data_IF_900241537167
#
_entry.id   IF_900241537167
#
_cell.length_a   1.000
_cell.length_b   1.000
_cell.length_c   1.000
_cell.angle_alpha   90.00
_cell.angle_beta   90.00
_cell.angle_gamma   90.00
#
_symmetry.space_group_name_H-M   'P 1'
#
loop_
_entity.id
_entity.type
_entity.pdbx_description
1 polymer ?
#
# COMPACT_ATOMS: atom_id res chain seq x y z
N UNK A 1 -20.11 -17.93 -13.85
CA UNK A 1 -18.72 -18.20 -13.38
C UNK A 1 -19.42 -17.47 -11.88
N UNK A 2 -17.85 -17.29 -11.17
CA UNK A 2 -17.79 -17.20 -9.50
C UNK A 2 -16.48 -16.17 -9.45
N UNK A 3 -16.98 -14.89 -8.32
CA UNK A 3 -15.64 -14.09 -8.06
C UNK A 3 -15.74 -14.88 -6.89
N UNK A 4 -14.42 -14.97 -6.23
CA UNK A 4 -14.12 -14.71 -4.63
C UNK A 4 -13.57 -13.76 -4.15
N UNK A 5 -14.17 -12.97 -3.17
CA UNK A 5 -14.12 -11.74 -2.25
C UNK A 5 -14.70 -10.77 -2.70
N UNK A 6 -15.55 -9.87 -2.29
CA UNK A 6 -16.49 -8.60 -2.65
C UNK A 6 -16.10 -7.42 -2.73
N UNK A 7 -14.29 -7.25 -2.42
CA UNK A 7 -13.71 -6.16 -2.13
C UNK A 7 -13.85 -5.37 -3.39
N UNK A 8 -12.78 -4.28 -3.64
CA UNK A 8 -12.70 -3.27 -4.77
C UNK A 8 -12.68 -3.88 -5.95
N UNK A 9 -11.62 -5.48 -5.68
CA UNK A 9 -11.55 -5.58 -7.59
C UNK A 9 -12.21 -6.65 -7.76
N UNK A 10 -13.02 -7.19 -6.88
CA UNK A 10 -13.84 -7.95 -6.97
C UNK A 10 -15.43 -7.35 -7.57
N UNK A 11 -15.57 -6.47 -6.73
CA UNK A 11 -16.63 -5.59 -7.80
C UNK A 11 -16.56 -4.95 -8.53
N UNK A 12 -15.64 -4.38 -8.97
CA UNK A 12 -14.89 -4.03 -10.06
C UNK A 12 -14.80 -4.86 -11.25
N UNK A 13 -14.68 -6.41 -10.99
CA UNK A 13 -15.09 -7.43 -11.63
C UNK A 13 -16.36 -8.05 -12.17
N UNK A 14 -17.20 -7.98 -11.22
CA UNK A 14 -18.32 -8.19 -11.65
C UNK A 14 -19.28 -7.06 -11.96
N UNK A 15 -19.03 -5.92 -11.86
CA UNK A 15 -19.83 -4.81 -12.46
C UNK A 15 -19.54 -4.90 -14.04
N UNK A 16 -17.82 -4.68 -13.96
CA UNK A 16 -17.58 -4.68 -15.50
C UNK A 16 -18.12 -6.22 -16.16
N UNK A 17 -17.88 -6.88 -15.65
CA UNK A 17 -18.14 -8.38 -16.49
C UNK A 17 -19.51 -8.19 -17.45
N UNK A 18 -20.37 -7.96 -16.07
CA UNK A 18 -22.21 -7.33 -16.65
C UNK A 18 -22.09 -6.59 -17.34
N UNK A 19 -21.26 -5.48 -17.54
CA UNK A 19 -21.48 -4.52 -18.54
C UNK A 19 -21.21 -4.47 -20.00
N UNK A 20 -20.16 -5.70 -19.99
CA UNK A 20 -19.62 -6.33 -20.85
C UNK A 20 -20.26 -7.21 -21.46
N UNK A 21 -21.29 -8.03 -20.74
CA UNK A 21 -22.09 -8.74 -21.20
C UNK A 21 -23.23 -9.42 -20.20
N UNK A 22 -24.45 -8.48 -20.43
CA UNK A 22 -25.64 -8.74 -19.25
C UNK A 22 -26.10 -10.05 -19.25
N UNK A 23 -26.04 -11.30 -20.14
CA UNK A 23 -26.44 -12.81 -20.24
C UNK A 23 -25.45 -13.39 -19.37
N UNK A 24 -24.31 -12.77 -19.35
CA UNK A 24 -22.99 -13.99 -18.00
C UNK A 24 -23.72 -13.86 -17.06
N UNK A 25 -23.82 -15.04 -16.22
CA UNK A 25 -24.27 -15.70 -15.12
C UNK A 25 -23.01 -15.17 -13.93
N UNK A 26 -23.03 -14.13 -13.22
CA UNK A 26 -21.82 -13.66 -12.58
C UNK A 26 -22.62 -13.94 -10.55
N UNK A 27 -21.68 -14.38 -9.70
CA UNK A 27 -21.78 -14.53 -8.77
C UNK A 27 -20.52 -14.39 -7.93
N UNK A 28 -20.42 -13.31 -6.90
CA UNK A 28 -19.65 -12.48 -5.95
C UNK A 28 -19.79 -13.31 -4.64
N UNK A 29 -19.18 -14.12 -3.94
CA UNK A 29 -18.91 -14.94 -3.01
C UNK A 29 -18.00 -13.88 -2.08
N UNK A 30 -18.41 -13.94 -0.56
CA UNK A 30 -18.11 -12.95 0.17
C UNK A 30 -18.13 -13.99 2.02
N UNK A 31 -17.02 -14.14 2.38
CA UNK A 31 -17.14 -14.21 3.70
C UNK A 31 -17.78 -13.69 5.04
N UNK A 32 -17.48 -12.32 4.26
CA UNK A 32 -18.12 -10.96 5.51
C UNK A 32 -19.17 -10.86 5.61
N UNK A 33 -20.33 -10.67 6.27
CA UNK A 33 -21.53 -10.17 6.66
C UNK A 33 -21.71 -9.28 5.68
N UNK A 34 -21.18 -8.24 5.68
CA UNK A 34 -21.09 -6.90 4.99
C UNK A 34 -19.86 -6.83 4.40
N UNK A 35 -19.57 -7.11 2.97
CA UNK A 35 -18.52 -7.12 2.12
C UNK A 35 -17.75 -5.87 1.94
N UNK A 36 -16.58 -5.69 1.33
CA UNK A 36 -16.18 -3.95 1.44
C UNK A 36 -15.47 -3.38 2.50
N UNK A 37 -15.43 -4.28 3.36
CA UNK A 37 -14.29 -3.55 4.67
C UNK A 37 -13.55 -2.41 4.61
N UNK A 38 -12.48 -2.91 3.98
CA UNK A 38 -11.50 -2.54 3.34
C UNK A 38 -11.86 -1.48 2.76
N UNK A 39 -12.60 -0.82 1.83
CA UNK A 39 -12.96 0.70 1.16
C UNK A 39 -13.86 1.32 2.47
N UNK A 40 -14.32 1.04 3.85
CA UNK A 40 -14.63 1.29 4.51
C UNK A 40 -13.86 2.09 5.48
N UNK A 41 -12.63 1.79 6.17
CA UNK A 41 -11.52 1.52 6.48
C UNK A 41 -10.45 2.76 6.32
N UNK A 42 -10.50 2.58 4.45
CA UNK A 42 -9.24 3.61 3.99
C UNK A 42 -9.64 4.86 3.98
N UNK A 43 -8.21 5.27 3.73
CA UNK A 43 -8.12 6.86 3.73
C UNK A 43 -9.28 7.47 4.82
N UNK A 44 -8.85 6.96 6.12
CA UNK A 44 -9.10 7.61 7.46
C UNK A 44 -10.80 7.18 7.66
N UNK A 45 -11.56 6.03 7.06
CA UNK A 45 -12.89 6.25 6.67
C UNK A 45 -13.42 7.34 5.58
N UNK A 46 -12.93 7.67 4.56
CA UNK A 46 -13.21 8.82 3.91
C UNK A 46 -13.33 7.78 2.16
N UNK A 47 -12.15 6.59 1.76
CA UNK A 47 -11.91 6.13 0.84
C UNK A 47 -11.03 6.78 0.02
N UNK A 48 -9.89 6.52 -0.13
CA UNK A 48 -9.13 7.48 -1.34
C UNK A 48 -9.07 6.76 -2.45
N UNK A 49 -10.49 7.20 -3.20
CA UNK A 49 -10.48 5.83 -4.36
C UNK A 49 -9.67 5.63 -5.29
N UNK A 50 -8.69 6.72 -6.06
CA UNK A 50 -7.50 6.65 -6.97
C UNK A 50 -6.21 8.04 -6.22
N UNK A 51 -5.54 8.25 -7.15
CA UNK A 51 -4.62 9.25 -7.19
C UNK A 51 -4.64 10.22 -8.79
N UNK A 52 -4.55 11.07 -8.70
CA UNK A 52 -4.58 12.45 -10.00
C UNK A 52 -3.40 11.52 -10.65
N UNK A 53 -2.24 10.92 -10.52
CA UNK A 53 -1.59 10.63 -11.50
C UNK A 53 -0.85 9.29 -10.91
N UNK A 54 -1.24 8.28 -11.80
CA UNK A 54 -0.67 7.10 -11.56
C UNK A 54 0.29 6.47 -12.57
N UNK A 55 1.27 5.60 -12.35
CA UNK A 55 2.12 5.17 -13.00
C UNK A 55 2.59 3.85 -12.23
N UNK A 56 3.43 3.37 -13.62
CA UNK A 56 3.86 1.81 -13.36
C UNK A 56 5.44 1.70 -12.51
N UNK A 57 5.57 3.22 -12.04
CA UNK A 57 6.87 3.93 -10.97
C UNK A 57 6.12 3.66 -9.60
N UNK A 58 5.12 4.13 -9.04
CA UNK A 58 4.43 4.24 -7.94
C UNK A 58 4.46 2.80 -7.14
N UNK A 59 4.64 1.64 -8.10
CA UNK A 59 4.19 -0.12 -7.45
C UNK A 59 5.42 -0.31 -7.55
N UNK A 60 5.67 -1.86 -6.81
CA UNK A 60 6.76 -2.45 -6.48
C UNK A 60 6.42 -4.07 -6.64
N UNK A 61 6.84 -4.93 -6.62
CA UNK A 61 6.48 -6.80 -6.93
C UNK A 61 6.78 -6.63 -8.29
N UNK A 62 5.73 -7.13 -9.43
CA UNK A 62 5.70 -7.66 -10.84
C UNK A 62 6.71 -6.53 -11.46
N UNK A 63 6.96 -6.64 -12.75
CA UNK A 63 7.38 -6.05 -14.12
C UNK A 63 6.47 -5.22 -14.56
N UNK A 64 7.39 -3.54 -14.47
CA UNK A 64 6.65 -2.40 -14.45
C UNK A 64 6.15 -2.62 -15.80
N UNK A 65 6.64 -3.02 -16.73
CA UNK A 65 5.64 -3.72 -18.04
C UNK A 65 4.17 -3.85 -18.20
N UNK A 66 4.37 -4.65 -17.06
CA UNK A 66 3.10 -5.58 -17.03
C UNK A 66 2.06 -4.96 -16.43
N UNK A 67 2.49 -3.81 -14.86
CA UNK A 67 1.99 -3.04 -14.52
C UNK A 67 1.02 -2.02 -15.50
N UNK A 68 2.13 -1.24 -16.39
CA UNK A 68 1.64 -0.28 -16.72
C UNK A 68 0.46 -0.31 -17.60
N UNK A 69 0.76 -2.42 -18.32
CA UNK A 69 -0.29 -2.78 -19.03
C UNK A 69 -1.90 -2.53 -19.20
N UNK A 70 -1.62 -2.98 -17.56
CA UNK A 70 -3.49 -3.75 -16.87
C UNK A 70 -3.75 -2.27 -16.30
N UNK A 71 -2.88 -0.66 -15.43
CA UNK A 71 -3.17 0.63 -15.57
C UNK A 71 -3.37 1.07 -16.76
N UNK A 72 -3.02 1.42 -18.10
CA UNK A 72 -3.20 1.89 -19.23
C UNK A 72 -4.99 1.56 -20.17
N UNK A 73 -5.01 0.32 -19.29
CA UNK A 73 -6.71 -0.45 -19.97
C UNK A 73 -7.31 -0.01 -19.17
N UNK A 74 -7.47 0.51 -17.88
CA UNK A 74 -8.37 1.49 -17.51
C UNK A 74 -7.51 2.60 -16.42
N UNK A 75 -7.17 3.70 -17.01
CA UNK A 75 -6.47 4.89 -16.20
C UNK A 75 -7.54 5.67 -15.38
N UNK A 76 -6.59 6.76 -14.45
CA UNK A 76 -7.39 7.18 -13.53
C UNK A 76 -8.78 7.68 -14.08
N UNK A 77 -8.63 8.94 -15.44
CA UNK A 77 -9.57 9.31 -16.05
C UNK A 77 -11.15 8.46 -16.34
N UNK A 78 -10.78 7.38 -16.77
CA UNK A 78 -11.65 6.13 -16.34
C UNK A 78 -12.53 6.23 -15.35
N UNK A 79 -11.45 5.57 -14.49
CA UNK A 79 -11.74 5.24 -12.83
C UNK A 79 -12.75 6.87 -12.61
N UNK A 80 -12.43 8.13 -12.77
CA UNK A 80 -13.14 9.10 -12.11
C UNK A 80 -14.43 9.19 -13.16
N UNK A 81 -14.32 9.13 -14.41
CA UNK A 81 -15.63 8.63 -15.24
C UNK A 81 -16.30 7.75 -14.72
N UNK A 82 -16.13 6.61 -14.75
CA UNK A 82 -16.92 5.75 -13.48
C UNK A 82 -17.65 6.09 -12.24
N UNK A 83 -16.95 6.31 -11.19
CA UNK A 83 -17.48 6.72 -10.27
C UNK A 83 -18.22 8.18 -10.53
N UNK A 84 -17.97 8.81 -11.39
CA UNK A 84 -19.12 10.20 -11.86
C UNK A 84 -20.72 9.35 -12.51
N UNK A 85 -20.36 7.98 -13.26
CA UNK A 85 -21.37 7.69 -13.79
C UNK A 85 -22.01 6.91 -12.83
N UNK A 86 -22.00 6.32 -11.62
CA UNK A 86 -22.34 5.85 -10.97
C UNK A 86 -22.50 6.75 -9.65
N UNK A 87 -22.43 7.78 -9.34
CA UNK A 87 -22.97 8.70 -8.74
C UNK A 87 -22.31 9.48 -7.45
N UNK A 88 -21.16 9.21 -8.20
CA UNK A 88 -19.43 9.49 -6.38
C UNK A 88 -18.90 10.40 -7.45
N UNK A 89 -18.94 11.85 -7.11
CA UNK A 89 -18.28 12.85 -7.81
C UNK A 89 -16.61 12.72 -6.95
N UNK A 90 -16.00 13.17 -7.35
CA UNK A 90 -14.54 13.14 -6.50
C UNK A 90 -13.84 14.46 -6.81
N UNK A 91 -13.55 14.58 -5.23
CA UNK A 91 -12.36 16.39 -5.24
C UNK A 91 -10.69 15.85 -5.38
N UNK A 92 -9.34 16.53 -5.46
CA UNK A 92 -8.39 16.10 -5.35
C UNK A 92 -8.18 17.04 -3.96
N UNK A 93 -7.18 16.13 -3.52
CA UNK A 93 -6.52 16.89 -2.34
C UNK A 93 -5.35 16.97 -2.33
N UNK A 94 -4.46 17.19 -1.40
CA UNK A 94 -2.76 17.85 -1.12
C UNK A 94 -2.55 15.95 -2.02
N UNK A 95 -1.09 15.88 -2.54
CA UNK A 95 -0.61 14.99 -2.76
C UNK A 95 -1.32 14.22 -3.96
N UNK A 96 -2.04 15.00 -4.74
CA UNK A 96 -3.06 14.02 -5.69
C UNK A 96 -4.39 13.58 -5.19
N UNK A 97 -4.43 12.79 -4.39
CA UNK A 97 -5.57 11.95 -3.61
C UNK A 97 -6.95 12.39 -3.48
N UNK A 98 -7.51 11.64 -4.73
CA UNK A 98 -8.88 11.68 -5.36
C UNK A 98 -9.82 11.00 -4.31
N UNK A 99 -11.08 11.70 -3.25
CA UNK A 99 -11.65 11.47 -2.58
C UNK A 99 -13.02 11.50 -2.84
N UNK A 100 -14.06 11.18 -2.39
CA UNK A 100 -15.42 11.23 -2.57
C UNK A 100 -16.09 12.76 -1.88
N UNK A 101 -16.94 13.37 -2.51
CA UNK A 101 -17.32 14.42 -2.52
C UNK A 101 -18.08 15.23 -1.15
N UNK A 102 -18.35 13.42 -0.47
CA UNK A 102 -18.73 13.32 0.41
C UNK A 102 -18.30 13.01 1.61
N UNK A 103 -16.52 12.96 1.20
CA UNK A 103 -16.05 12.14 2.19
C UNK A 103 -16.30 11.05 3.26
N UNK A 104 -16.81 10.38 2.66
CA UNK A 104 -17.50 8.81 3.45
C UNK A 104 -17.11 7.97 2.86
N UNK A 105 -16.59 6.92 2.39
CA UNK A 105 -16.48 5.78 2.36
C UNK A 105 -17.29 4.85 2.01
N UNK A 106 -18.39 4.42 3.29
CA UNK A 106 -19.49 4.49 2.73
C UNK A 106 -20.58 4.82 1.57
N UNK A 107 -20.36 5.42 1.31
CA UNK A 107 -20.85 6.06 0.00
C UNK A 107 -20.30 5.57 -1.38
N UNK A 108 -18.97 5.95 -1.50
CA UNK A 108 -18.60 4.76 -2.61
C UNK A 108 -18.71 3.08 -2.34
N UNK A 109 -18.86 2.65 -1.64
CA UNK A 109 -19.09 1.26 -1.06
C UNK A 109 -20.52 0.84 -1.75
N UNK A 110 -21.67 2.06 -1.36
CA UNK A 110 -22.78 1.89 -1.79
C UNK A 110 -23.01 2.04 -2.98
N UNK A 111 -22.42 3.07 -3.74
CA UNK A 111 -22.55 3.54 -4.89
C UNK A 111 -22.07 1.69 -5.85
N UNK A 112 -20.99 1.06 -5.53
CA UNK A 112 -20.42 0.17 -5.98
C UNK A 112 -21.70 -1.12 -5.67
N UNK A 113 -22.05 -1.37 -4.55
CA UNK A 113 -23.03 -2.35 -4.54
C UNK A 113 -24.72 -2.21 -5.51
N UNK A 114 -24.95 -0.79 -5.33
CA UNK A 114 -25.90 -0.98 -6.28
C UNK A 114 -25.89 -0.77 -7.60
N UNK A 115 -24.74 -0.65 -7.83
CA UNK A 115 -24.44 -0.66 -9.41
C UNK A 115 -24.09 -2.00 -9.51
N UNK A 116 -23.54 -3.04 -9.01
CA UNK A 116 -23.25 -4.62 -9.11
C UNK A 116 -24.79 -5.02 -9.13
N UNK A 117 -25.63 -4.97 -8.41
CA UNK A 117 -26.94 -5.50 -8.36
C UNK A 117 -27.68 -4.72 -9.58
N UNK A 118 -27.67 -2.89 -10.06
CA UNK A 118 -28.04 -3.13 -11.35
C UNK A 118 -28.19 -3.65 -12.61
N UNK A 119 -26.61 -4.04 -12.64
CA UNK A 119 -26.17 -5.04 -13.74
C UNK A 119 -26.61 -6.53 -13.22
N UNK A 120 -27.03 -6.71 -12.81
CA UNK A 120 -27.85 -8.23 -12.19
C UNK A 120 -26.33 -9.37 -11.94
N UNK A 121 -25.20 -8.42 -10.71
CA UNK A 121 -24.39 -9.77 -10.54
C UNK A 121 -24.91 -10.07 -8.89
N UNK A 122 -24.65 -11.51 -8.80
CA UNK A 122 -25.50 -11.96 -7.62
C UNK A 122 -24.59 -11.96 -6.59
N UNK A 123 -24.68 -10.94 -5.39
CA UNK A 123 -23.77 -11.17 -4.31
C UNK A 123 -24.14 -12.06 -3.14
N UNK A 124 -23.73 -13.07 -3.08
CA UNK A 124 -23.76 -14.42 -1.72
C UNK A 124 -22.44 -13.68 -0.49
N UNK A 125 -23.15 -12.85 0.10
CA UNK A 125 -22.53 -12.59 1.17
C UNK A 125 -22.42 -13.47 2.91
N UNK A 126 -21.84 -13.23 3.34
CA UNK A 126 -21.52 -14.06 4.93
C UNK A 126 -21.26 -15.59 4.33
N UNK A 127 -20.94 -15.94 2.90
CA UNK A 127 -20.22 -17.30 2.61
C UNK A 127 -18.84 -17.14 2.42
N UNK A 128 -18.31 -17.96 3.52
CA UNK A 128 -17.14 -18.42 3.62
C UNK A 128 -16.56 -19.37 2.44
N UNK A 129 -15.49 -19.00 1.29
CA UNK A 129 -14.85 -19.84 0.55
C UNK A 129 -13.35 -20.49 1.39
N UNK A 130 -13.88 -21.51 1.12
CA UNK A 130 -12.65 -22.49 2.09
C UNK A 130 -11.60 -23.09 0.87
N UNK A 131 -11.95 -23.90 0.07
CA UNK A 131 -11.68 -24.14 -1.32
C UNK A 131 -12.13 -24.02 -2.67
N UNK A 132 -10.95 -23.85 -3.63
CA UNK A 132 -11.37 -24.01 -5.06
C UNK A 132 -10.65 -25.43 -5.80
N UNK A 133 -11.20 -26.14 -6.22
CA UNK A 133 -11.09 -27.63 -6.86
C UNK A 133 -11.11 -27.42 -8.23
N UNK A 134 -10.34 -27.69 -9.29
CA UNK A 134 -10.67 -27.56 -10.29
C UNK A 134 -11.07 -29.08 -10.56
N UNK A 135 -11.82 -29.17 -11.75
CA UNK A 135 -13.08 -30.46 -11.81
C UNK A 135 -12.08 -30.79 -12.98
N UNK A 136 -11.58 -32.04 -13.25
CA UNK A 136 -11.07 -32.97 -14.49
C UNK A 136 -12.26 -32.85 -15.22
N UNK A 137 -12.19 -33.02 -17.16
CA UNK A 137 -12.86 -33.13 -17.65
C UNK A 137 -13.48 -34.85 -17.42
N UNK A 138 -15.10 -34.62 -17.40
CA UNK A 138 -15.66 -36.13 -17.47
C UNK A 138 -15.60 -35.95 -19.10
N UNK A 139 -16.36 -37.35 -19.58
CA UNK A 139 -16.45 -37.91 -21.13
C UNK A 139 -17.86 -37.08 -21.61
N UNK A 140 -18.39 -36.08 -20.67
CA UNK A 140 -19.67 -35.67 -21.31
C UNK A 140 -19.64 -34.04 -20.60
N UNK A 141 -18.78 -33.68 -19.83
CA UNK A 141 -18.89 -32.19 -19.15
C UNK A 141 -17.80 -31.72 -18.97
N UNK A 142 -17.99 -30.61 -19.51
CA UNK A 142 -16.81 -28.97 -19.71
C UNK A 142 -16.30 -28.93 -18.15
N UNK A 143 -14.73 -28.90 -18.60
CA UNK A 143 -13.71 -28.51 -17.27
C UNK A 143 -14.92 -27.20 -16.37
N UNK A 144 -15.14 -27.50 -15.45
CA UNK A 144 -15.25 -26.46 -14.51
C UNK A 144 -14.21 -26.35 -13.29
N UNK A 145 -15.09 -25.46 -12.32
CA UNK A 145 -14.72 -25.49 -10.92
C UNK A 145 -15.19 -25.65 -9.86
N UNK A 146 -15.54 -26.64 -8.78
CA UNK A 146 -16.10 -26.91 -7.20
C UNK A 146 -15.97 -25.95 -6.11
N UNK A 147 -16.40 -24.95 -6.02
CA UNK A 147 -15.83 -23.77 -4.96
C UNK A 147 -16.08 -24.16 -3.69
N UNK A 148 -15.56 -24.14 -2.83
CA UNK A 148 -16.08 -25.59 -1.24
C UNK A 148 -16.70 -24.04 -0.16
N UNK A 149 -17.93 -23.91 -0.06
CA UNK A 149 -17.71 -22.95 1.33
C UNK A 149 -18.57 -23.71 2.61
N UNK A 150 -18.28 -22.43 3.65
CA UNK A 150 -18.84 -23.21 4.87
C UNK A 150 -20.36 -23.10 5.21
N UNK A 151 -21.08 -23.08 3.50
CA UNK A 151 -22.38 -22.90 3.38
C UNK A 151 -22.70 -23.80 2.23
N UNK A 152 -22.00 -24.65 1.75
CA UNK A 152 -22.11 -25.61 0.81
C UNK A 152 -21.30 -25.43 -0.54
N UNK A 153 -21.22 -25.93 -1.36
CA UNK A 153 -20.86 -25.94 -2.58
C UNK A 153 -21.07 -24.98 -4.09
N UNK A 154 -20.33 -24.93 -4.39
CA UNK A 154 -21.06 -23.67 -5.80
C UNK A 154 -20.23 -24.79 -6.83
N UNK A 155 -20.74 -24.90 -8.16
CA UNK A 155 -20.18 -24.92 -9.42
C UNK A 155 -19.73 -24.13 -10.50
N UNK A 156 -19.08 -23.37 -10.81
CA UNK A 156 -18.72 -22.45 -12.09
C UNK A 156 -17.78 -22.90 -13.32
N UNK A 157 -18.23 -22.61 -14.19
CA UNK A 157 -16.91 -22.55 -15.69
C UNK A 157 -15.73 -21.49 -15.51
N UNK A 158 -15.91 -20.68 -14.35
CA UNK A 158 -14.38 -19.83 -14.19
C UNK A 158 -14.95 -19.11 -13.44
N UNK A 159 -13.30 -19.01 -12.91
CA UNK A 159 -13.29 -18.25 -11.28
C UNK A 159 -12.86 -17.29 -11.17
N UNK A 160 -12.66 -16.24 -10.43
CA UNK A 160 -11.69 -15.27 -10.22
C UNK A 160 -11.44 -15.20 -8.39
N UNK A 161 -10.62 -14.91 -8.16
CA UNK A 161 -9.70 -15.07 -7.12
C UNK A 161 -9.45 -13.08 -6.76
N UNK A 162 -10.44 -12.36 -5.90
CA UNK A 162 -10.12 -11.41 -6.25
C UNK A 162 -10.17 -11.14 -4.47
N UNK A 163 -9.72 -12.06 -3.63
CA UNK A 163 -9.29 -11.92 -1.92
C UNK A 163 -8.58 -11.58 -0.99
N UNK A 164 -8.21 -10.57 -1.71
CA UNK A 164 -7.07 -9.62 -1.32
C UNK A 164 -5.51 -10.06 -0.54
N UNK A 165 -5.28 -9.30 -0.01
CA UNK A 165 -3.45 -9.97 0.76
C UNK A 165 -3.90 -10.57 2.55
N UNK A 166 -3.24 -9.87 2.85
CA UNK A 166 -3.17 -10.37 4.35
C UNK A 166 -3.55 -9.42 5.51
N UNK A 167 -3.28 -8.14 4.82
CA UNK A 167 -3.15 -6.73 5.39
C UNK A 167 -4.37 -6.74 6.29
N UNK A 168 -4.84 -6.39 7.13
CA UNK A 168 -6.58 -5.79 8.26
C UNK A 168 -6.80 -6.97 8.06
N UNK A 169 -6.67 -8.20 8.69
CA UNK A 169 -6.94 -9.87 8.66
C UNK A 169 -8.40 -9.68 9.27
N UNK A 170 -9.14 -8.66 10.09
CA UNK A 170 -10.33 -8.64 10.59
C UNK A 170 -11.45 -7.73 9.27
N UNK A 171 -10.67 -7.40 8.03
CA UNK A 171 -11.49 -7.21 6.89
C UNK A 171 -11.93 -8.25 6.30
N UNK A 172 -11.01 -9.66 6.52
CA UNK A 172 -11.14 -11.25 5.86
C UNK A 172 -10.55 -10.96 4.43
N UNK A 173 -9.74 -10.07 5.11
CA UNK A 173 -8.25 -10.14 3.95
C UNK A 173 -6.89 -10.14 4.83
N UNK A 174 -7.01 -12.23 5.03
CA UNK A 174 -6.43 -13.09 6.08
C UNK A 174 -5.75 -13.78 5.18
N UNK A 175 -4.87 -13.94 3.90
CA UNK A 175 -4.41 -14.77 3.10
C UNK A 175 -4.76 -16.07 2.76
N UNK A 176 -5.96 -16.37 3.26
CA UNK A 176 -6.39 -17.53 2.65
C UNK A 176 -7.17 -17.69 1.00
N UNK A 177 -6.69 -16.73 0.45
CA UNK A 177 -7.04 -16.44 -0.75
C UNK A 177 -5.47 -17.41 -1.72
N UNK A 178 -4.04 -16.38 -0.77
CA UNK A 178 -2.53 -17.36 -1.38
C UNK A 178 -2.70 -18.91 -1.21
N UNK A 179 -3.39 -19.66 -0.46
CA UNK A 179 -3.21 -20.56 -0.09
C UNK A 179 -4.01 -21.44 -1.20
N UNK A 180 -4.98 -21.28 -1.47
CA UNK A 180 -6.11 -21.53 -3.10
C UNK A 180 -5.02 -21.57 -4.05
N UNK A 181 -4.96 -20.14 -4.43
CA UNK A 181 -4.16 -20.08 -5.33
C UNK A 181 -2.94 -20.65 -5.82
N UNK A 182 -2.03 -21.20 -4.19
CA UNK A 182 -1.02 -22.31 -4.44
C UNK A 182 -1.63 -23.62 -4.69
N UNK A 183 -2.87 -24.23 -4.06
CA UNK A 183 -3.40 -25.46 -4.67
C UNK A 183 -4.00 -25.84 -6.09
N UNK A 184 -4.30 -24.38 -6.33
CA UNK A 184 -4.16 -24.11 -8.05
C UNK A 184 -3.16 -24.40 -8.91
N UNK A 185 -1.82 -24.31 -8.61
CA UNK A 185 -0.84 -23.97 -9.09
C UNK A 185 0.21 -23.12 -9.09
N UNK A 186 0.23 -22.19 -8.75
CA UNK A 186 0.58 -20.67 -8.44
C UNK A 186 1.60 -20.60 -7.34
N UNK A 187 2.38 -20.25 -7.95
CA UNK A 187 3.68 -19.23 -6.95
C UNK A 187 3.25 -18.02 -6.17
N UNK A 188 3.42 -18.37 -5.32
CA UNK A 188 3.53 -17.08 -3.98
C UNK A 188 4.44 -17.13 -3.64
N UNK A 189 4.44 -15.47 -4.15
CA UNK A 189 5.79 -14.63 -3.54
C UNK A 189 6.10 -14.15 -1.98
N UNK A 190 6.25 -14.77 -1.21
CA UNK A 190 6.88 -14.50 0.29
C UNK A 190 6.02 -13.20 0.24
N UNK A 191 4.86 -13.00 1.30
CA UNK A 191 4.25 -11.90 1.89
C UNK A 191 5.07 -11.38 3.15
N UNK A 192 4.48 -10.18 2.68
CA UNK A 192 5.18 -9.03 3.85
C UNK A 192 4.01 -7.88 3.93
N UNK A 193 3.98 -7.02 5.16
CA UNK A 193 3.42 -5.93 5.19
C UNK A 193 3.80 -4.55 4.60
N UNK A 194 3.14 -4.62 3.84
CA UNK A 194 3.45 -3.06 3.21
C UNK A 194 2.73 -1.91 3.87
N UNK A 195 3.19 -0.56 3.50
CA UNK A 195 2.30 0.66 4.07
C UNK A 195 2.29 0.47 5.61
N UNK A 196 3.55 0.08 6.20
CA UNK A 196 2.75 -0.33 7.88
C UNK A 196 4.00 0.37 8.74
N UNK A 197 3.56 0.98 9.69
CA UNK A 197 4.34 1.70 10.88
C UNK A 197 5.42 0.51 11.10
N UNK A 198 6.81 1.37 11.34
CA UNK A 198 8.02 0.81 11.80
C UNK A 198 8.09 0.72 13.03
N UNK A 199 8.85 -0.02 13.64
CA UNK A 199 9.51 -0.24 15.32
C UNK A 199 10.70 0.33 15.61
N UNK A 200 10.71 1.41 16.07
CA UNK A 200 12.23 1.51 16.89
C UNK A 200 12.66 0.59 18.07
N UNK A 201 14.14 0.80 18.38
CA UNK A 201 14.83 0.20 19.37
C UNK A 201 13.97 0.88 20.52
N UNK A 202 13.73 0.12 21.84
CA UNK A 202 13.03 0.54 22.95
C UNK A 202 14.53 1.23 23.40
N UNK A 203 15.41 0.85 23.70
CA UNK A 203 16.86 1.41 23.94
C UNK A 203 17.37 2.55 24.02
N UNK A 204 16.70 3.24 22.13
CA UNK A 204 16.50 4.55 21.75
C UNK A 204 15.55 5.19 21.95
N UNK A 205 15.47 5.12 23.11
CA UNK A 205 13.72 5.76 23.29
C UNK A 205 13.22 7.36 23.16
N UNK A 206 14.04 7.58 22.37
CA UNK A 206 14.12 9.17 21.68
C UNK A 206 12.92 9.61 20.79
N UNK A 207 12.50 8.58 20.27
CA UNK A 207 11.05 8.26 19.81
C UNK A 207 10.08 8.71 20.54
N UNK A 208 10.03 8.19 21.71
CA UNK A 208 8.87 8.40 23.04
C UNK A 208 8.79 9.68 23.40
N UNK A 209 10.39 10.47 23.45
CA UNK A 209 9.95 11.76 23.83
C UNK A 209 9.41 12.88 23.18
N UNK A 210 9.50 12.07 21.90
CA UNK A 210 8.75 13.00 20.56
C UNK A 210 7.25 12.59 19.78
N UNK A 211 7.03 11.58 20.77
CA UNK A 211 5.60 10.82 20.24
C UNK A 211 4.40 11.59 20.25
N UNK A 212 3.87 11.96 18.97
CA UNK A 212 2.75 12.83 18.33
C UNK A 212 3.31 13.90 17.45
N UNK A 213 4.31 14.11 17.63
CA UNK A 213 5.27 15.03 16.42
C UNK A 213 5.13 14.46 15.20
N UNK A 214 4.48 15.43 13.71
CA UNK A 214 4.89 15.09 12.40
C UNK A 214 5.98 16.42 11.84
N UNK A 215 6.64 15.78 10.90
CA UNK A 215 7.55 17.04 10.36
C UNK A 215 7.49 15.87 9.06
N UNK A 216 8.12 16.80 7.78
CA UNK A 216 8.54 16.69 6.32
C UNK A 216 10.18 15.80 6.62
N UNK A 217 10.37 14.59 5.97
CA UNK A 217 11.74 14.21 5.94
C UNK A 217 12.24 13.95 4.74
N UNK A 218 13.36 13.76 4.26
CA UNK A 218 13.47 12.53 3.51
C UNK A 218 13.68 11.09 4.05
N UNK A 219 13.33 10.18 4.05
CA UNK A 219 13.73 8.73 4.08
C UNK A 219 14.69 8.24 3.50
N UNK A 220 16.01 7.57 3.41
CA UNK A 220 16.51 6.47 2.91
C UNK A 220 16.69 5.35 3.13
N UNK A 221 16.77 4.17 2.47
CA UNK A 221 16.62 2.93 2.72
C UNK A 221 17.65 2.33 2.34
N UNK A 222 18.90 2.21 2.84
CA UNK A 222 19.98 1.48 2.93
C UNK A 222 20.07 -0.19 2.90
N UNK A 223 20.48 -0.99 1.64
CA UNK A 223 20.55 -2.48 1.56
C UNK A 223 21.79 -2.82 0.95
N UNK A 224 22.59 -3.77 1.44
CA UNK A 224 24.02 -3.83 1.28
C UNK A 224 24.82 -2.86 0.81
N UNK A 225 24.85 -1.76 2.11
CA UNK A 225 25.41 -0.58 1.83
C UNK A 225 25.44 0.81 1.09
N UNK A 226 24.28 -0.04 0.15
CA UNK A 226 24.10 1.03 -1.49
C UNK A 226 22.73 1.54 -0.88
N UNK A 227 22.11 2.74 -1.08
CA UNK A 227 20.80 3.52 -0.92
C UNK A 227 20.04 3.23 -2.10
N UNK A 228 18.80 2.18 -1.72
CA UNK A 228 18.00 1.37 -3.37
C UNK A 228 16.15 2.54 -3.08
N UNK A 229 16.46 3.38 -1.74
CA UNK A 229 14.88 4.16 -2.30
C UNK A 229 15.58 5.33 -1.59
N UNK A 230 14.95 6.21 -1.84
CA UNK A 230 14.83 8.12 -0.98
C UNK A 230 13.37 8.24 -1.34
N UNK A 231 12.90 8.96 -0.04
CA UNK A 231 11.58 9.21 -0.50
C UNK A 231 11.39 10.31 0.62
N UNK A 232 10.29 11.44 0.02
CA UNK A 232 9.93 12.74 0.96
C UNK A 232 8.55 12.62 1.75
N UNK A 233 8.24 13.19 2.64
CA UNK A 233 6.87 13.45 3.30
C UNK A 233 6.62 13.26 4.48
N UNK A 234 5.93 13.56 4.86
CA UNK A 234 5.15 13.18 6.76
C UNK A 234 6.00 12.16 7.49
N UNK A 235 6.81 12.81 8.06
CA UNK A 235 7.06 11.50 9.24
C UNK A 235 6.10 11.61 10.69
N UNK A 236 5.60 10.70 11.18
CA UNK A 236 5.16 10.46 12.64
C UNK A 236 5.35 10.14 13.74
N UNK A 237 6.57 10.83 14.48
CA UNK A 237 7.25 9.90 15.43
C UNK A 237 5.82 9.39 16.29
N UNK A 238 6.06 8.11 17.10
CA UNK A 238 5.09 7.53 17.39
C UNK A 238 5.68 7.21 19.28
N UNK A 239 5.17 6.46 20.06
CA UNK A 239 5.71 5.89 20.92
C UNK A 239 6.00 4.16 20.72
N UNK A 240 5.43 3.93 19.83
CA UNK A 240 6.94 3.03 19.07
C UNK A 240 7.39 2.96 18.14
N UNK A 241 7.92 4.12 17.98
CA UNK A 241 8.54 4.33 16.53
C UNK A 241 8.18 5.33 15.72
N UNK A 242 7.69 4.69 14.56
CA UNK A 242 7.74 5.96 13.48
C UNK A 242 5.98 5.92 12.36
N UNK A 243 5.45 6.54 11.95
CA UNK A 243 4.47 5.76 11.19
C UNK A 243 4.72 7.28 10.02
N UNK A 244 3.32 7.55 9.58
CA UNK A 244 3.29 8.72 8.62
C UNK A 244 3.20 7.88 7.06
N UNK A 245 2.99 8.76 5.84
CA UNK A 245 3.56 8.85 4.69
C UNK A 245 4.91 8.63 4.52
N UNK A 246 5.81 8.98 4.86
CA UNK A 246 7.13 8.41 4.38
C UNK A 246 8.07 7.32 4.87
N UNK A 247 7.43 6.70 6.39
CA UNK A 247 7.27 5.53 6.94
C UNK A 247 6.95 4.50 6.28
N UNK A 248 5.55 5.05 6.05
CA UNK A 248 4.49 3.73 5.67
C UNK A 248 5.55 3.18 4.03
N UNK A 249 5.31 4.49 3.22
CA UNK A 249 6.09 3.85 1.75
C UNK A 249 7.56 3.24 1.89
N UNK A 250 8.11 3.18 2.98
CA UNK A 250 9.92 2.39 2.85
C UNK A 250 9.40 1.15 3.57
N UNK A 251 8.48 0.84 4.45
CA UNK A 251 8.52 -0.19 4.72
C UNK A 251 8.54 -1.39 4.21
N UNK A 252 7.94 -1.41 3.16
CA UNK A 252 7.86 -2.44 2.49
C UNK A 252 9.40 -2.65 2.19
N UNK A 253 10.28 -2.21 2.01
CA UNK A 253 11.59 -2.07 1.40
C UNK A 253 12.08 -2.68 2.47
N UNK A 254 12.34 -2.08 3.41
CA UNK A 254 13.25 -2.81 5.01
C UNK A 254 11.98 -4.71 5.19
N UNK A 255 11.11 -4.56 5.34
CA UNK A 255 10.75 -5.83 5.72
C UNK A 255 11.05 -6.57 4.62
N UNK A 256 11.19 -6.81 3.00
CA UNK A 256 11.36 -7.30 1.88
C UNK A 256 12.75 -7.48 2.55
N UNK A 257 13.47 -6.89 2.52
CA UNK A 257 15.59 -7.15 2.45
C UNK A 257 15.54 -8.33 3.65
N UNK A 258 14.69 -7.86 4.97
CA UNK A 258 14.52 -8.45 5.87
C UNK A 258 14.31 -10.04 5.77
N UNK A 259 13.50 -10.53 5.16
CA UNK A 259 12.96 -11.92 4.95
C UNK A 259 13.81 -12.37 3.77
N UNK A 260 14.65 -11.60 3.30
CA UNK A 260 15.95 -11.84 2.16
C UNK A 260 16.79 -12.31 2.86
N UNK A 261 17.43 -11.85 4.24
CA UNK A 261 17.98 -11.93 5.08
C UNK A 261 19.60 -11.07 4.86
N UNK A 262 19.13 -10.02 3.85
CA UNK A 262 19.97 -8.60 3.52
C UNK A 262 20.22 -7.94 4.57
N UNK A 263 21.14 -7.09 4.83
CA UNK A 263 21.93 -6.47 5.93
C UNK A 263 20.69 -4.78 4.97
N UNK A 264 20.08 -4.72 6.14
CA UNK A 264 19.07 -2.88 5.44
C UNK A 264 19.09 -2.08 6.46
N UNK A 265 19.32 -0.94 6.47
CA UNK A 265 19.44 0.50 7.30
C UNK A 265 18.33 1.29 6.93
N UNK A 266 17.96 2.26 7.61
CA UNK A 266 16.72 2.94 7.12
C UNK A 266 17.38 4.59 7.93
N UNK A 267 17.83 5.72 7.58
CA UNK A 267 18.30 6.98 7.42
C UNK A 267 17.51 7.67 7.28
N UNK A 268 17.07 8.94 8.17
CA UNK A 268 16.36 9.94 7.50
C UNK A 268 17.07 11.21 7.59
N UNK A 269 16.76 12.48 7.12
CA UNK A 269 17.57 13.99 6.22
C UNK A 269 16.44 14.66 6.31
N UNK A 270 16.20 15.48 7.83
CA UNK A 270 15.79 16.08 7.91
C UNK A 270 15.81 17.75 7.37
N UNK A 271 16.91 17.95 6.39
CA UNK A 271 17.01 18.77 5.79
C UNK A 271 16.57 18.49 4.19
N UNK A 272 15.43 18.03 3.84
CA UNK A 272 15.18 16.73 2.74
C UNK A 272 15.99 17.53 1.02
N UNK A 273 16.37 16.29 1.12
CA UNK A 273 17.42 16.49 -0.51
C UNK A 273 19.10 17.15 -0.04
N UNK A 274 19.09 17.80 1.18
CA UNK A 274 20.53 18.77 1.24
C UNK A 274 21.43 17.92 1.69
N UNK A 275 22.59 18.08 1.42
CA UNK A 275 23.89 17.13 1.54
C UNK A 275 24.60 17.68 2.49
N UNK A 276 25.48 17.10 3.40
CA UNK A 276 26.43 17.26 4.38
C UNK A 276 26.97 18.22 4.29
N UNK A 277 27.77 19.07 3.08
CA UNK A 277 28.54 20.12 3.12
C UNK A 277 27.95 21.28 2.87
N UNK A 278 26.75 21.48 2.49
CA UNK A 278 26.09 22.48 2.42
C UNK A 278 25.20 22.72 3.66
N UNK A 279 24.78 21.57 4.75
CA UNK A 279 24.72 22.05 5.85
C UNK A 279 25.50 22.38 6.59
N UNK A 280 26.60 21.84 6.63
CA UNK A 280 27.99 22.35 7.46
C UNK A 280 28.16 23.45 7.27
N UNK A 281 27.80 23.81 6.07
CA UNK A 281 28.09 25.73 5.45
C UNK A 281 27.06 26.56 5.82
N UNK A 282 26.03 25.66 5.66
CA UNK A 282 24.63 26.28 6.51
C UNK A 282 25.49 26.74 8.05
N UNK A 283 25.38 26.25 8.48
CA UNK A 283 26.35 26.56 10.68
C UNK A 283 26.97 27.19 10.43
N UNK A 284 28.10 27.41 9.49
CA UNK A 284 29.27 28.31 9.52
C UNK A 284 29.02 29.56 9.31
N UNK A 285 27.63 29.77 7.72
CA UNK A 285 26.73 31.05 7.73
C UNK A 285 26.34 31.46 8.92
N UNK A 286 25.65 30.73 9.48
CA UNK A 286 24.81 31.19 10.99
C UNK A 286 25.97 31.66 11.99
N UNK A 287 26.96 31.09 12.45
CA UNK A 287 27.40 31.33 13.38
C UNK A 287 28.36 32.84 13.03
N UNK A 288 28.80 33.21 11.61
CA UNK A 288 29.31 35.05 11.41
C UNK A 288 27.89 35.60 11.97
N UNK A 289 26.67 34.93 10.84
CA UNK A 289 25.23 36.19 11.20
C UNK A 289 24.86 36.34 12.82
N UNK A 290 24.69 35.65 13.28
CA UNK A 290 24.22 35.25 14.59
C UNK A 290 25.17 34.38 16.27
N UNK A 291 26.59 35.29 15.98
CA UNK A 291 27.74 34.50 16.79
C UNK A 291 27.06 34.19 18.24
N UNK A 292 25.76 35.12 19.02
CA UNK A 292 25.63 34.86 20.12
C UNK A 292 24.06 33.62 20.16
N UNK A 293 23.80 33.23 19.46
CA UNK A 293 22.06 32.31 19.42
C UNK A 293 23.10 30.67 19.96
N UNK A 294 22.19 30.29 20.73
CA UNK A 294 22.54 28.83 20.67
C UNK A 294 22.21 28.08 19.82
N UNK A 295 23.16 27.13 20.04
CA UNK A 295 22.96 25.62 19.17
C UNK A 295 20.96 25.07 19.02
N UNK A 296 20.68 25.25 20.20
CA UNK A 296 19.02 24.98 20.72
C UNK A 296 18.23 25.70 19.66
N UNK A 297 18.57 27.31 20.03
CA UNK A 297 17.35 28.14 19.47
C UNK A 297 17.47 28.15 18.03
N UNK A 298 19.20 27.82 17.17
CA UNK A 298 18.80 27.81 15.78
C UNK A 298 18.17 26.46 15.44
N UNK A 299 18.63 25.37 15.65
CA UNK A 299 18.16 23.80 15.36
C UNK A 299 16.49 24.35 15.28
N UNK A 300 16.03 24.50 16.71
CA UNK A 300 14.40 24.63 16.65
C UNK A 300 13.92 25.66 15.96
N UNK A 301 14.46 26.82 15.53
CA UNK A 301 14.18 27.09 13.61
C UNK A 301 14.44 26.45 12.76
N UNK A 302 14.58 25.46 12.36
CA UNK A 302 14.69 24.88 11.27
C UNK A 302 13.64 23.63 11.79
N UNK A 303 13.83 23.07 13.14
CA UNK A 303 13.14 21.55 13.30
C UNK A 303 12.31 21.86 13.96
N UNK A 304 10.90 21.32 14.59
CA UNK A 304 10.56 21.10 15.25
C UNK A 304 11.10 20.86 17.12
N UNK A 305 11.13 21.88 17.76
CA UNK A 305 11.58 22.28 18.82
C UNK A 305 12.27 21.09 20.10
N UNK A 306 10.84 19.73 20.14
CA UNK A 306 11.28 18.84 21.15
C UNK A 306 12.04 17.87 20.10
N UNK A 307 12.42 17.75 18.38
CA UNK A 307 12.97 16.96 17.80
C UNK A 307 14.21 17.82 17.79
N UNK A 308 14.65 19.25 17.69
CA UNK A 308 15.99 19.59 18.27
C UNK A 308 16.29 19.41 19.60
N UNK A 309 15.60 19.13 20.61
CA UNK A 309 16.47 18.85 21.93
C UNK A 309 16.35 16.78 21.79
N UNK A 310 15.49 16.34 21.26
CA UNK A 310 15.88 15.30 21.22
C UNK A 310 17.24 15.10 20.02
N UNK A 311 17.54 15.71 19.09
CA UNK A 311 18.99 15.42 18.55
C UNK A 311 20.08 15.57 18.98
N UNK A 312 20.18 16.75 20.16
CA UNK A 312 20.91 17.36 21.05
C UNK A 312 21.61 16.50 21.87
N UNK A 313 19.99 16.17 23.18
CA UNK A 313 20.63 14.64 23.81
C UNK A 313 21.35 13.80 23.07
N UNK A 314 20.96 13.56 21.89
CA UNK A 314 21.42 11.81 21.20
C UNK A 314 22.78 11.80 20.78
N UNK A 315 23.40 13.52 20.70
CA UNK A 315 24.29 13.48 20.57
C UNK A 315 25.16 14.16 21.11
N UNK A 316 25.21 14.27 23.00
CA UNK A 316 25.53 14.66 23.83
C UNK A 316 25.87 15.87 24.03
N UNK A 317 25.61 16.96 23.22
CA UNK A 317 25.59 18.10 22.50
C UNK A 317 24.92 19.39 23.53
N UNK A 318 25.53 20.22 24.18
CA UNK A 318 25.21 21.10 25.31
C UNK A 318 24.39 21.98 24.07
N UNK A 319 22.57 22.22 24.39
CA UNK A 319 22.07 23.14 23.34
C UNK A 319 22.29 24.59 23.67
N UNK A 320 22.54 24.95 24.87
CA UNK A 320 23.13 26.40 25.52
C UNK A 320 24.08 27.02 24.76
N UNK A 321 25.18 26.12 24.02
CA UNK A 321 26.30 26.57 23.12
C UNK A 321 25.56 27.57 22.45
N UNK A 322 26.70 28.43 22.47
CA UNK A 322 26.46 29.26 21.56
C UNK A 322 27.38 29.29 20.16
N UNK A 323 26.75 29.75 18.70
CA UNK A 323 27.17 29.06 17.88
C UNK A 323 29.04 29.73 17.46
N UNK A 324 29.64 30.81 18.07
CA UNK A 324 30.76 31.05 18.18
C UNK A 324 31.44 30.23 19.02
N UNK A 325 31.05 28.93 19.73
CA UNK A 325 31.72 28.55 20.29
C UNK A 325 31.47 27.08 20.30
N UNK A 326 30.98 26.52 18.91
CA UNK A 326 30.37 25.53 18.58
C UNK A 326 31.70 24.83 18.41
N UNK A 327 32.14 23.69 18.56
CA UNK A 327 33.63 23.26 18.20
C UNK A 327 33.38 22.31 16.93
N UNK A 328 34.26 22.86 16.08
CA UNK A 328 33.97 22.03 14.56
C UNK A 328 33.56 20.69 14.40
N UNK A 329 33.98 19.90 15.60
CA UNK A 329 34.10 18.41 15.49
C UNK A 329 32.22 18.25 16.12
N UNK A 330 31.99 19.12 16.83
CA UNK A 330 30.27 19.31 17.31
C UNK A 330 29.62 19.57 16.16
N UNK A 331 29.76 20.73 15.83
CA UNK A 331 28.98 21.13 14.01
C UNK A 331 29.35 19.99 13.44
N UNK A 332 30.08 19.37 13.03
CA UNK A 332 30.20 18.32 12.10
C UNK A 332 29.45 16.87 12.28
N UNK A 333 29.09 16.44 13.57
CA UNK A 333 28.29 15.77 13.93
C UNK A 333 27.23 15.81 13.98
N UNK A 334 26.52 16.96 14.59
CA UNK A 334 25.40 17.89 13.91
C UNK A 334 24.69 18.07 12.83
N UNK A 335 25.82 18.38 11.91
CA UNK A 335 25.74 18.56 10.33
C UNK A 335 25.17 17.01 10.09
N UNK A 336 25.94 15.70 10.06
CA UNK A 336 25.69 14.65 9.89
C UNK A 336 24.30 14.12 10.19
N UNK A 337 23.74 14.53 11.67
CA UNK A 337 22.72 13.91 12.32
C UNK A 337 21.92 14.69 11.43
N UNK A 338 21.59 15.74 11.27
CA UNK A 338 20.99 16.18 10.01
C UNK A 338 19.89 15.73 8.60
N UNK A 339 21.51 15.50 8.07
CA UNK A 339 21.41 14.65 6.51
C UNK A 339 21.02 13.02 6.61
N UNK A 340 21.49 12.14 7.59
CA UNK A 340 21.64 11.16 7.81
C UNK A 340 21.52 10.43 9.16
N UNK A 341 20.50 11.15 9.93
CA UNK A 341 20.17 10.35 11.05
C UNK A 341 19.66 8.59 10.93
N UNK A 342 20.17 7.93 11.79
CA UNK A 342 19.87 6.62 11.79
C UNK A 342 18.67 6.46 12.83
N UNK A 343 17.60 5.56 11.98
CA UNK A 343 16.48 4.90 12.72
C UNK A 343 16.50 3.82 12.80
N UNK A 344 16.63 3.45 13.97
CA UNK A 344 17.28 1.56 14.76
C UNK A 344 16.04 0.83 14.61
N UNK A 345 15.61 0.78 12.88
CA UNK A 345 14.27 0.10 12.80
C UNK A 345 14.43 -1.89 13.62
N UNK A 346 13.63 -2.08 14.78
CA UNK A 346 13.62 -3.32 14.73
C UNK A 346 12.77 -4.24 13.86
N UNK A 347 11.35 -3.53 13.35
CA UNK A 347 10.47 -4.40 13.06
C UNK A 347 9.53 -3.46 12.51
N UNK A 348 8.26 -4.21 12.24
CA UNK A 348 6.99 -2.97 11.84
C UNK A 348 5.64 -3.43 12.69
N UNK A 349 4.66 -2.47 12.69
CA UNK A 349 3.19 -3.42 13.84
C UNK A 349 2.67 -4.36 12.66
N UNK A 350 2.94 -4.77 12.11
CA UNK A 350 2.73 -6.07 11.33
C UNK A 350 1.23 -5.99 10.28
N UNK A 351 0.21 -7.12 9.93
CA UNK A 351 -0.16 -6.83 9.00
C UNK A 351 -1.49 -6.24 9.87
N UNK A 352 -2.24 -6.56 10.99
CA UNK A 352 -2.94 -5.79 11.68
C UNK A 352 -2.68 -4.17 11.50
N UNK A 353 -1.96 -3.66 11.09
CA UNK A 353 -1.82 -2.24 11.15
C UNK A 353 -1.14 -1.97 9.66
N UNK A 354 -0.97 -3.08 8.70
CA UNK A 354 -0.48 -2.67 7.29
C UNK A 354 -1.73 -2.19 6.24
N UNK A 355 -1.10 -1.29 5.44
CA UNK A 355 -2.54 -1.00 4.80
C UNK A 355 -2.26 -1.86 3.17
N UNK A 356 -1.62 -2.44 2.69
CA UNK A 356 -1.57 -3.38 2.16
C UNK A 356 -0.57 -4.85 2.41
N UNK A 357 -0.62 -5.56 1.42
CA UNK A 357 0.47 -6.37 1.33
C UNK A 357 1.29 -6.58 0.14
N UNK A 358 2.92 -6.89 0.34
CA UNK A 358 3.72 -7.20 -0.40
C UNK A 358 3.89 -8.79 -0.41
N UNK A 359 4.26 -8.60 -2.15
CA UNK A 359 4.17 -9.99 -2.36
C UNK A 359 2.71 -10.77 -2.81
N UNK A 360 2.50 -12.00 -3.16
CA UNK A 360 1.35 -12.52 -3.59
C UNK A 360 1.42 -13.49 -4.81
N UNK A 361 0.46 -13.69 -5.26
CA UNK A 361 0.51 -14.64 -6.96
C UNK A 361 1.45 -13.83 -7.61
N UNK A 362 2.56 -14.58 -7.87
CA UNK A 362 3.37 -14.12 -9.09
C UNK A 362 2.94 -13.34 -10.39
N UNK A 363 2.94 -12.51 -10.25
CA UNK A 363 2.64 -11.45 -11.68
C UNK A 363 3.01 -12.31 -13.24
N UNK A 364 4.15 -12.70 -13.39
CA UNK A 364 4.46 -13.65 -14.75
C UNK A 364 3.95 -14.34 -15.13
N UNK A 365 2.88 -15.36 -14.11
CA UNK A 365 2.06 -16.20 -14.29
C UNK A 365 0.69 -15.80 -14.68
N UNK A 366 0.40 -14.20 -15.05
CA UNK A 366 -1.06 -13.74 -15.18
C UNK A 366 -0.41 -12.60 -16.46
N UNK A 367 -1.65 -13.05 -17.30
CA UNK A 367 -1.72 -12.19 -18.37
C UNK A 367 -2.23 -11.39 -18.45
N UNK A 368 -1.86 -10.05 -18.63
CA UNK A 368 -1.84 -8.77 -18.68
C UNK A 368 -2.62 -8.27 -19.16
N UNK A 369 -3.18 -8.70 -20.59
CA UNK A 369 -4.47 -8.33 -21.04
C UNK A 369 -6.16 -8.91 -20.68
N UNK A 370 -5.91 -9.56 -19.85
CA UNK A 370 -7.01 -10.18 -19.24
C UNK A 370 -6.97 -10.56 -17.92
N UNK A 371 -6.36 -10.37 -17.34
CA UNK A 371 -5.53 -11.17 -15.65
C UNK A 371 -6.33 -12.67 -15.67
N UNK A 372 -5.92 -13.12 -16.76
CA UNK A 372 -6.31 -14.84 -16.56
C UNK A 372 -5.15 -15.15 -16.29
N UNK A 373 -5.06 -16.59 -15.69
CA UNK A 373 -3.97 -17.11 -14.96
C UNK A 373 -3.24 -18.48 -16.52
N UNK A 374 -1.89 -18.10 -16.53
CA UNK A 374 -1.13 -18.86 -18.07
C UNK A 374 -0.71 -20.69 -16.79
N UNK A 375 -1.18 -20.51 -15.79
CA UNK A 375 -0.95 -21.67 -14.78
C UNK A 375 -2.33 -23.11 -15.24
N UNK A 376 -3.45 -21.90 -14.96
CA UNK A 376 -4.83 -22.86 -14.99
C UNK A 376 -5.94 -22.28 -16.03
N UNK A 377 -6.45 -22.64 -17.34
CA UNK A 377 -7.78 -22.39 -17.98
C UNK A 377 -8.70 -21.81 -16.72
N UNK A 378 -9.82 -20.96 -16.49
CA UNK A 378 -10.61 -20.59 -17.01
C UNK A 378 -10.50 -19.51 -15.00
N UNK A 379 -9.41 -19.62 -14.70
CA UNK A 379 -8.96 -19.10 -13.12
C UNK A 379 -8.55 -17.73 -13.73
N UNK A 380 -8.58 -16.72 -13.30
CA UNK A 380 -8.31 -15.31 -13.04
C UNK A 380 -7.66 -14.53 -11.47
N UNK A 381 -6.61 -14.01 -11.68
CA UNK A 381 -6.55 -12.56 -10.27
C UNK A 381 -6.62 -11.83 -10.40
N UNK A 382 -6.67 -10.48 -9.31
CA UNK A 382 -7.62 -9.70 -9.53
C UNK A 382 -7.02 -8.68 -8.52
N UNK A 383 -6.52 -7.94 -8.65
CA UNK A 383 -6.40 -6.65 -6.86
C UNK A 383 -4.89 -7.31 -6.24
N UNK A 384 -5.18 -7.32 -5.07
CA UNK A 384 -3.89 -7.37 -3.94
C UNK A 384 -3.72 -8.96 -3.65
N UNK A 385 -4.17 -9.60 -4.47
CA UNK A 385 -3.88 -11.16 -4.51
C UNK A 385 -2.76 -11.46 -4.99
N UNK A 386 -2.55 -10.27 -6.05
CA UNK A 386 -0.84 -10.46 -6.59
C UNK A 386 0.24 -9.68 -6.20
N UNK A 387 0.89 -10.08 -6.94
CA UNK A 387 2.44 -9.13 -6.22
C UNK A 387 2.55 -8.02 -7.02
N UNK A 388 1.67 -6.77 -6.47
CA UNK A 388 1.88 -5.62 -6.70
C UNK A 388 1.20 -5.45 -5.70
N UNK A 389 2.08 -4.23 -5.05
CA UNK A 389 1.68 -3.19 -4.12
C UNK A 389 2.23 -1.79 -4.38
N UNK A 390 1.28 -0.92 -4.39
CA UNK A 390 1.40 0.32 -4.57
C UNK A 390 2.02 1.26 -3.18
N UNK A 391 2.34 2.32 -3.66
CA UNK A 391 2.43 3.42 -2.44
C UNK A 391 1.47 4.05 -1.69
N UNK A 392 1.43 4.55 -0.74
CA UNK A 392 0.20 5.56 0.11
C UNK A 392 -0.36 6.73 -0.59
N UNK A 393 -1.55 6.67 -0.83
CA UNK A 393 -2.01 7.51 -1.81
C UNK A 393 -3.43 7.11 -2.88
N UNK A 394 -4.18 6.40 -3.45
CA UNK A 394 -5.10 5.82 -3.85
C UNK A 394 -4.44 4.72 -4.73
N UNK A 395 -2.87 4.28 -4.62
CA UNK A 395 -2.35 3.71 -6.09
C UNK A 395 -2.97 1.93 -5.13
N UNK A 396 -3.44 1.36 -4.83
CA UNK A 396 -4.03 -0.04 -4.25
C UNK A 396 -4.98 -0.23 -5.01
N UNK A 397 -5.97 0.96 -4.66
CA UNK A 397 -7.30 0.94 -5.44
C UNK A 397 -7.07 0.89 -6.89
N UNK A 398 -6.24 1.98 -7.88
CA UNK A 398 -6.25 2.08 -8.64
C UNK A 398 -5.80 1.02 -9.21
N UNK A 399 -5.12 0.26 -8.62
CA UNK A 399 -4.50 -1.35 -9.42
C UNK A 399 -5.97 -2.21 -9.07
N UNK A 400 -6.33 -1.93 -8.15
CA UNK A 400 -7.86 -3.20 -7.78
C UNK A 400 -8.69 -2.91 -8.90
N UNK A 401 -9.26 -1.37 -9.58
CA UNK A 401 -10.02 -1.13 -10.14
C UNK A 401 -9.54 -1.35 -11.54
N UNK A 402 -8.13 -1.19 -12.23
CA UNK A 402 -7.68 -1.45 -13.11
C UNK A 402 -7.69 -3.10 -13.63
N UNK A 403 -6.94 -3.31 -12.70
CA UNK A 403 -7.27 -5.31 -12.64
C UNK A 403 -8.45 -6.04 -12.99
N UNK A 404 -9.33 -5.60 -11.94
CA UNK A 404 -10.95 -5.81 -12.22
C UNK A 404 -11.50 -5.37 -13.73
N UNK A 405 -11.65 -4.16 -14.03
CA UNK A 405 -11.69 -4.11 -15.24
C UNK A 405 -11.37 -5.05 -16.25
N UNK A 406 -9.62 -5.14 -16.67
CA UNK A 406 -9.11 -5.97 -17.75
C UNK A 406 -9.92 -7.15 -17.64
N UNK A 407 -10.16 -7.88 -16.08
CA UNK A 407 -10.74 -9.26 -16.00
C UNK A 407 -12.18 -8.92 -16.57
N UNK A 408 -13.20 -8.26 -15.83
CA UNK A 408 -14.22 -8.21 -16.55
C UNK A 408 -14.65 -7.85 -18.19
N UNK A 409 -13.77 -6.98 -18.41
CA UNK A 409 -13.99 -7.19 -20.36
C UNK A 409 -13.43 -8.37 -20.61
N UNK A 410 -12.28 -9.06 -20.27
CA UNK A 410 -12.25 -9.87 -20.95
C UNK A 410 -13.12 -11.46 -20.95
N UNK A 411 -13.87 -11.61 -19.39
CA UNK A 411 -14.76 -12.67 -18.97
C UNK A 411 -16.16 -12.13 -20.08
N UNK A 412 -16.38 -10.94 -20.17
CA UNK A 412 -17.72 -10.58 -20.61
C UNK A 412 -17.61 -10.41 -22.21
N UNK A 413 -16.07 -10.96 -22.65
CA UNK A 413 -16.30 -10.89 -23.96
C UNK A 413 -16.67 -12.80 -24.43
N UNK A 414 -16.70 -13.69 -23.93
CA UNK A 414 -16.58 -15.37 -23.82
C UNK A 414 -18.04 -15.58 -23.63
#
# INVERSE_FOLDING_TARGET
MAIVGAGAAGLATAIFTRRFNRSRSVVLIDGARAPGAKILVSGGSRCNVTNATVTEHDFCGGKPSVIRRVLRAFPVNDTIAFFREIGVGLHEEAGGKLFPDTNRARDVLAALLRECEAVGAQLCAGQRVTDVVRLKPDTTDSSGFRIVTDRGEIRASAVVLATGGESLPKSGSDGAGFAIASRLGHTIVPTTPALAPLVLDAADAVHATISGVSQDVELAVWIDGGVVVRTMGSLLWTHFGVSGPVALNVSRHWLRAKIEGRPVAITANFRSGARFDEVDADWQRRAIASPKASVQTTLASILPASVATAILGQLALDGTTTLAHLARDDRRRLSRALVEFPLPVTGSRGYTYAEATAGGVALTEIDAGTMASRVGRGLSCVGEILDVDGRIGGFNFQWAWSSGYVAGRALGSI
#
